data_IF_487439596766
#
_entry.id   IF_487439596766
#
_cell.length_a   1.000
_cell.length_b   1.000
_cell.length_c   1.000
_cell.angle_alpha   90.00
_cell.angle_beta   90.00
_cell.angle_gamma   90.00
#
_symmetry.space_group_name_H-M   'P 1'
#
loop_
_entity.id
_entity.type
_entity.pdbx_description
1 polymer ?
#
# COMPACT_ATOMS: atom_id res chain seq x y z
N UNK A 1 -13.19 4.71 8.29
CA UNK A 1 -13.32 3.49 7.09
C UNK A 1 -12.56 2.68 6.40
N UNK A 2 -12.72 1.77 5.54
CA UNK A 2 -11.47 1.12 5.43
C UNK A 2 -11.71 0.81 3.81
N UNK A 3 -10.45 1.22 2.84
CA UNK A 3 -10.39 1.42 1.59
C UNK A 3 -9.04 0.14 1.37
N UNK A 4 -9.59 -0.61 0.44
CA UNK A 4 -8.70 -1.78 -0.11
C UNK A 4 -8.24 -1.73 -1.95
N UNK A 5 -7.02 -1.92 -1.93
CA UNK A 5 -7.01 -2.04 -3.99
C UNK A 5 -6.18 -3.59 -3.51
N UNK A 6 -6.40 -3.79 -4.90
CA UNK A 6 -5.24 -5.00 -5.10
C UNK A 6 -4.53 -5.09 -7.05
N UNK A 7 -3.96 -5.49 -6.80
CA UNK A 7 -3.11 -5.64 -8.31
C UNK A 7 -2.66 -7.20 -8.56
N UNK A 8 -3.13 -7.57 -9.81
CA UNK A 8 -2.40 -9.03 -10.04
C UNK A 8 -1.50 -8.95 -11.38
N UNK A 9 -0.61 -8.90 -11.48
CA UNK A 9 0.12 -9.10 -12.95
C UNK A 9 1.61 -8.91 -12.39
N UNK A 10 2.67 -9.03 -13.68
CA UNK A 10 3.71 -9.11 -13.48
C UNK A 10 4.97 -7.59 -13.20
N UNK A 11 3.92 -6.59 -13.28
CA UNK A 11 5.05 -5.18 -12.56
C UNK A 11 4.99 -4.77 -11.55
N UNK A 12 6.18 -4.45 -11.01
CA UNK A 12 6.48 -3.84 -9.53
C UNK A 12 5.02 -2.84 -9.71
N UNK A 13 4.66 -3.26 -8.58
CA UNK A 13 3.76 -2.64 -8.03
C UNK A 13 3.48 -1.87 -7.01
N UNK A 14 4.71 -1.73 -6.45
CA UNK A 14 4.94 -1.09 -4.78
C UNK A 14 4.15 0.78 -5.02
N UNK A 15 4.94 1.34 -6.37
CA UNK A 15 4.31 2.70 -7.21
C UNK A 15 2.93 2.84 -7.29
N UNK A 16 2.54 1.59 -7.66
CA UNK A 16 0.87 1.65 -8.45
C UNK A 16 -0.01 1.91 -7.04
N UNK A 17 0.21 0.48 -6.17
CA UNK A 17 -0.69 0.50 -4.97
C UNK A 17 -0.73 2.00 -4.08
N UNK A 18 0.21 2.23 -4.16
CA UNK A 18 0.85 3.87 -3.19
C UNK A 18 -0.17 4.82 -3.65
N UNK A 19 -0.09 4.99 -5.44
CA UNK A 19 -0.73 5.90 -5.75
C UNK A 19 -2.62 5.80 -5.63
N UNK A 20 -2.89 4.25 -5.63
CA UNK A 20 -4.20 3.94 -5.37
C UNK A 20 -4.63 3.93 -4.37
N UNK A 21 -3.69 3.61 -3.05
CA UNK A 21 -4.21 4.08 -1.83
C UNK A 21 -4.08 5.70 -1.65
N UNK A 22 -3.17 6.37 -1.83
CA UNK A 22 -3.83 7.84 -2.00
C UNK A 22 -5.14 7.79 -2.52
N UNK A 23 -5.52 7.61 -3.47
CA UNK A 23 -6.89 8.16 -4.12
C UNK A 23 -8.04 7.31 -2.76
N UNK A 24 -7.65 6.73 -2.12
CA UNK A 24 -8.49 5.98 -1.35
C UNK A 24 -9.08 6.17 0.17
N UNK A 25 -7.62 7.93 0.31
CA UNK A 25 -7.67 8.18 1.75
C UNK A 25 -8.70 8.82 2.50
N UNK A 26 -9.37 9.21 1.46
CA UNK A 26 -10.94 9.68 2.36
C UNK A 26 -11.54 8.53 2.98
N UNK A 27 -11.44 7.63 2.67
CA UNK A 27 -12.20 6.23 3.21
C UNK A 27 -11.85 6.15 4.83
N UNK A 28 -9.98 6.57 5.06
CA UNK A 28 -9.56 6.46 5.99
C UNK A 28 -7.99 6.50 6.60
N UNK A 29 -7.39 7.06 7.18
CA UNK A 29 -6.07 8.30 7.50
C UNK A 29 -5.34 7.42 8.86
N UNK A 30 -6.11 6.34 9.43
CA UNK A 30 -5.99 5.74 10.69
C UNK A 30 -4.59 4.71 10.62
N UNK A 31 -4.42 4.49 9.71
CA UNK A 31 -3.20 3.31 9.16
C UNK A 31 -3.79 2.69 7.81
N UNK A 32 -2.26 2.46 7.64
CA UNK A 32 -1.93 1.91 6.09
C UNK A 32 -1.30 0.66 5.90
N UNK A 33 -1.25 -0.16 4.94
CA UNK A 33 -0.18 -0.92 4.60
C UNK A 33 -0.82 -1.56 3.49
N UNK A 34 0.23 -2.35 2.80
CA UNK A 34 0.46 -3.08 1.55
C UNK A 34 1.45 -4.24 1.54
N UNK A 35 1.05 -4.84 0.68
CA UNK A 35 1.34 -6.80 0.74
C UNK A 35 1.84 -7.01 -0.42
N UNK A 36 3.22 -7.57 -0.76
CA UNK A 36 3.77 -8.02 -2.06
C UNK A 36 4.21 -9.59 -2.02
N UNK A 37 4.11 -9.94 -3.51
CA UNK A 37 4.66 -11.43 -3.62
C UNK A 37 5.36 -11.39 -4.60
N UNK A 38 6.92 -11.92 -4.27
CA UNK A 38 7.42 -11.38 -5.56
C UNK A 38 8.51 -12.73 -5.11
N UNK A 39 8.30 -13.74 -6.46
CA UNK A 39 9.36 -14.58 -6.37
C UNK A 39 9.06 -16.18 -5.20
N UNK A 40 7.27 -16.38 -4.57
CA UNK A 40 6.82 -16.52 -3.59
C UNK A 40 7.17 -16.02 -2.16
N UNK A 41 7.89 -14.84 -1.82
CA UNK A 41 7.95 -14.06 -0.69
C UNK A 41 7.34 -13.36 -0.50
N UNK A 42 6.56 -13.07 0.71
CA UNK A 42 5.74 -12.08 0.99
C UNK A 42 6.38 -11.30 1.80
N UNK A 43 6.44 -10.14 1.05
CA UNK A 43 7.02 -8.57 1.52
C UNK A 43 5.70 -8.24 2.24
N UNK A 44 5.62 -7.41 3.65
CA UNK A 44 4.43 -6.57 4.41
C UNK A 44 5.35 -5.70 5.00
N UNK A 45 4.34 -4.47 4.70
CA UNK A 45 4.74 -2.88 4.98
C UNK A 45 3.33 -2.23 5.25
N UNK A 46 3.35 -2.15 6.77
CA UNK A 46 2.33 -1.57 7.61
C UNK A 46 2.52 -0.60 8.42
N UNK A 47 2.08 0.68 8.64
CA UNK A 47 2.38 1.85 9.44
C UNK A 47 1.12 2.32 9.75
N UNK A 48 1.12 3.30 10.90
CA UNK A 48 -0.15 3.95 11.67
C UNK A 48 -0.01 5.31 11.20
N UNK A 49 -1.21 5.59 10.53
CA UNK A 49 -1.36 7.07 10.31
C UNK A 49 -1.48 7.06 9.20
N UNK A 50 -1.48 8.39 8.45
CA UNK A 50 -1.65 8.57 6.88
C UNK A 50 -0.88 7.71 5.84
N UNK A 51 -1.06 7.63 4.74
CA UNK A 51 -0.34 6.64 3.35
C UNK A 51 0.78 7.29 3.27
N UNK A 52 1.00 8.61 3.50
CA UNK A 52 2.50 9.50 3.14
C UNK A 52 3.50 9.08 4.29
N UNK A 53 3.10 8.12 5.80
CA UNK A 53 4.39 7.91 6.27
C UNK A 53 4.38 6.39 5.87
N UNK A 54 3.08 5.62 5.42
CA UNK A 54 3.90 4.39 4.61
C UNK A 54 4.78 4.38 3.16
N UNK A 55 4.34 5.94 2.54
CA UNK A 55 5.47 6.01 1.30
C UNK A 55 7.31 6.17 1.77
N UNK A 56 7.04 7.08 2.66
CA UNK A 56 8.50 7.70 3.38
C UNK A 56 9.22 5.73 3.82
N UNK A 57 8.78 5.04 4.66
CA UNK A 57 9.35 3.65 4.87
C UNK A 57 9.16 2.94 3.67
N UNK A 58 8.83 3.06 2.47
CA UNK A 58 9.16 2.40 1.14
C UNK A 58 10.33 3.14 0.13
N UNK A 59 10.48 4.27 0.43
CA UNK A 59 12.02 4.66 0.02
C UNK A 59 13.02 3.59 0.55
#
# INVERSE_FOLDING_TARGET
>A
MCGIVGYIGDKAVDTLLIVSLERLEYRGYDSAGMATLNGGKLGIRKQVGKIQILKEILK
#
